data_IF_575556550685
#
_entry.id   IF_575556550685
#
_cell.length_a   1.000
_cell.length_b   1.000
_cell.length_c   1.000
_cell.angle_alpha   90.00
_cell.angle_beta   90.00
_cell.angle_gamma   90.00
#
_symmetry.space_group_name_H-M   'P 1'
#
loop_
_entity.id
_entity.type
_entity.pdbx_description
1 polymer ?
#
# COMPACT_ATOMS: atom_id res chain seq x y z
N UNK A 1 -46.18 -24.42 14.35
CA UNK A 1 -46.99 -25.49 13.73
C UNK A 1 -46.15 -25.86 12.42
N UNK A 2 -45.42 -26.71 12.26
CA UNK A 2 -45.91 -28.02 11.80
C UNK A 2 -45.79 -27.65 10.15
N UNK A 3 -44.91 -27.79 9.18
CA UNK A 3 -44.27 -29.42 8.96
C UNK A 3 -45.40 -29.43 7.49
N UNK A 4 -45.88 -29.56 6.24
CA UNK A 4 -45.94 -31.10 5.80
C UNK A 4 -45.68 -30.62 4.38
N UNK A 5 -45.46 -31.25 3.37
CA UNK A 5 -45.74 -31.17 1.73
C UNK A 5 -44.89 -31.36 0.91
N UNK A 6 -43.87 -32.18 1.02
CA UNK A 6 -42.98 -32.99 -0.08
C UNK A 6 -43.78 -33.95 -0.84
N UNK A 7 -43.37 -33.81 -1.83
CA UNK A 7 -43.62 -35.06 -3.46
C UNK A 7 -44.44 -35.77 -3.56
N UNK A 8 -44.42 -34.87 -5.24
CA UNK A 8 -45.18 -36.25 -6.15
C UNK A 8 -45.57 -35.54 -7.59
N UNK A 9 -45.27 -36.33 -9.05
CA UNK A 9 -44.21 -37.07 -9.41
C UNK A 9 -45.18 -36.83 -11.10
N UNK A 10 -44.13 -37.24 -11.57
CA UNK A 10 -44.30 -37.07 -13.11
C UNK A 10 -45.34 -36.84 -14.23
N UNK A 11 -45.13 -36.45 -15.64
CA UNK A 11 -43.94 -36.58 -16.53
C UNK A 11 -44.99 -36.35 -18.39
N UNK A 12 -43.90 -36.94 -19.23
CA UNK A 12 -44.22 -37.01 -20.30
C UNK A 12 -44.00 -34.95 -21.14
N UNK A 13 -43.75 -34.86 -22.03
CA UNK A 13 -43.16 -35.52 -23.28
C UNK A 13 -41.99 -35.14 -23.98
N UNK A 14 -41.36 -35.95 -24.38
CA UNK A 14 -40.14 -35.72 -25.55
C UNK A 14 -40.65 -35.50 -27.20
N UNK A 15 -39.97 -35.39 -27.90
CA UNK A 15 -39.88 -34.74 -29.16
C UNK A 15 -39.84 -33.31 -29.04
N UNK A 16 -39.43 -32.49 -30.21
CA UNK A 16 -37.97 -32.92 -31.12
C UNK A 16 -38.52 -31.86 -32.40
N UNK A 17 -37.10 -31.38 -32.28
CA UNK A 17 -36.66 -30.48 -33.90
C UNK A 17 -35.68 -29.78 -33.50
N UNK A 18 -34.68 -30.42 -34.50
CA UNK A 18 -33.13 -29.39 -34.88
C UNK A 18 -33.63 -28.38 -35.38
N UNK A 19 -33.22 -27.24 -35.34
CA UNK A 19 -32.29 -26.02 -37.01
C UNK A 19 -31.42 -25.31 -35.88
N UNK A 20 -30.60 -25.69 -36.90
CA UNK A 20 -29.36 -24.70 -36.72
C UNK A 20 -29.47 -23.24 -37.76
N UNK A 21 -28.37 -22.26 -36.41
CA UNK A 21 -28.06 -21.19 -37.09
C UNK A 21 -27.52 -20.17 -35.94
N UNK A 22 -26.59 -20.20 -35.68
CA UNK A 22 -24.99 -19.15 -36.50
C UNK A 22 -25.01 -17.89 -35.48
N UNK A 23 -24.05 -17.88 -34.93
CA UNK A 23 -23.92 -15.98 -34.87
C UNK A 23 -23.96 -15.68 -33.11
N UNK A 24 -22.94 -15.95 -32.28
CA UNK A 24 -22.64 -15.39 -31.71
C UNK A 24 -21.27 -15.58 -31.27
N UNK A 25 -20.24 -15.06 -31.33
CA UNK A 25 -18.83 -15.00 -31.07
C UNK A 25 -18.35 -14.84 -29.62
N UNK A 26 -17.74 -16.05 -29.38
CA UNK A 26 -17.11 -16.38 -27.93
C UNK A 26 -16.60 -15.82 -27.57
N UNK A 27 -16.67 -14.63 -26.44
CA UNK A 27 -15.66 -14.24 -25.88
C UNK A 27 -14.71 -15.70 -24.92
N UNK A 28 -13.04 -15.07 -24.93
CA UNK A 28 -12.43 -16.43 -24.14
C UNK A 28 -13.21 -16.20 -22.74
N UNK A 29 -13.41 -17.34 -22.48
CA UNK A 29 -13.87 -17.12 -20.75
C UNK A 29 -12.44 -17.52 -20.34
N UNK A 30 -12.22 -16.90 -19.03
CA UNK A 30 -11.29 -16.68 -18.38
C UNK A 30 -11.51 -17.87 -17.68
N UNK A 31 -10.59 -19.15 -17.51
CA UNK A 31 -10.70 -19.70 -16.81
C UNK A 31 -9.91 -19.88 -15.32
N UNK A 32 -11.04 -20.17 -14.39
CA UNK A 32 -11.57 -19.98 -12.75
C UNK A 32 -10.24 -20.78 -12.23
N UNK A 33 -9.02 -21.29 -12.86
CA UNK A 33 -8.56 -22.03 -12.34
C UNK A 33 -7.14 -22.26 -12.02
N UNK A 34 -6.64 -20.41 -11.88
CA UNK A 34 -5.18 -20.53 -11.54
C UNK A 34 -5.04 -19.65 -10.10
N UNK A 35 -6.00 -19.68 -9.77
CA UNK A 35 -6.30 -18.73 -8.18
C UNK A 35 -6.19 -19.78 -6.62
N UNK A 36 -5.35 -20.83 -7.31
CA UNK A 36 -4.95 -21.77 -6.03
C UNK A 36 -3.35 -22.65 -5.89
N UNK A 37 -3.07 -21.51 -4.74
CA UNK A 37 -1.81 -22.20 -4.33
C UNK A 37 -0.63 -21.60 -4.45
N UNK A 38 -0.65 -20.29 -3.41
CA UNK A 38 1.08 -19.53 -3.53
C UNK A 38 0.75 -19.70 -2.00
N UNK A 39 1.75 -20.39 -1.22
CA UNK A 39 1.78 -20.85 0.60
C UNK A 39 2.92 -19.66 0.34
N UNK A 40 2.79 -18.13 0.50
CA UNK A 40 3.81 -17.61 0.94
C UNK A 40 4.47 -17.33 1.95
N UNK A 41 5.81 -17.55 1.90
CA UNK A 41 6.62 -17.72 2.53
C UNK A 41 7.08 -16.98 3.41
N UNK A 42 7.22 -16.77 4.63
CA UNK A 42 7.73 -15.49 5.45
C UNK A 42 8.88 -14.59 5.13
N UNK A 43 8.76 -13.47 4.62
CA UNK A 43 9.96 -12.85 3.78
C UNK A 43 11.14 -12.15 5.40
N UNK A 44 12.61 -12.49 5.10
CA UNK A 44 13.19 -11.76 5.77
C UNK A 44 14.22 -11.04 5.38
N UNK A 45 14.84 -9.78 5.64
CA UNK A 45 14.44 -8.57 5.73
C UNK A 45 14.66 -8.08 4.34
N UNK A 46 13.65 -6.94 4.27
CA UNK A 46 13.14 -6.51 2.97
C UNK A 46 14.36 -5.84 2.27
N UNK A 47 15.50 -5.72 1.07
CA UNK A 47 15.48 -4.85 0.68
C UNK A 47 14.55 -4.59 -0.27
N UNK A 48 13.81 -3.09 0.40
CA UNK A 48 12.61 -2.77 -1.14
C UNK A 48 12.47 -3.02 -2.63
N UNK A 49 14.20 -3.14 -2.78
CA UNK A 49 13.68 -3.84 -4.56
C UNK A 49 13.24 -5.22 -4.10
N UNK A 50 13.01 -5.79 -3.52
CA UNK A 50 12.44 -7.38 -4.07
C UNK A 50 11.54 -7.07 -3.06
N UNK A 51 10.21 -5.84 -2.70
CA UNK A 51 9.22 -5.80 -2.37
C UNK A 51 8.08 -5.90 -3.61
N UNK A 52 7.20 -6.88 -3.67
CA UNK A 52 5.98 -7.07 -4.39
C UNK A 52 4.92 -5.82 -4.29
N UNK A 53 5.46 -4.48 -4.61
CA UNK A 53 4.68 -3.44 -4.15
C UNK A 53 4.54 -2.69 -5.60
N UNK A 54 3.20 -2.34 -5.92
CA UNK A 54 2.81 -1.55 -6.92
C UNK A 54 2.19 0.08 -6.94
N UNK A 55 1.93 0.39 -7.77
CA UNK A 55 1.76 1.91 -7.80
C UNK A 55 0.33 2.05 -8.05
N UNK A 56 -0.71 3.08 -6.90
CA UNK A 56 -1.69 3.13 -7.08
C UNK A 56 -1.85 4.70 -7.14
N UNK A 57 -1.69 5.54 -7.81
CA UNK A 57 -1.92 6.87 -8.22
C UNK A 57 -1.25 7.58 -7.18
N UNK A 58 -0.03 7.13 -7.28
CA UNK A 58 1.26 7.57 -7.03
C UNK A 58 1.38 6.97 -4.75
N UNK A 59 0.37 6.16 -4.99
CA UNK A 59 0.62 5.38 -3.98
C UNK A 59 1.64 4.32 -3.89
N UNK A 60 2.66 3.89 -2.73
CA UNK A 60 2.98 2.70 -3.00
C UNK A 60 1.76 1.08 -2.22
N UNK A 61 1.23 0.09 -3.05
CA UNK A 61 0.30 -0.12 -2.68
C UNK A 61 0.99 -1.87 -2.26
N UNK A 62 0.99 -2.81 -1.11
CA UNK A 62 1.40 -4.48 -1.38
C UNK A 62 0.24 -4.86 -1.64
N UNK A 63 0.45 -5.95 -2.21
CA UNK A 63 -0.63 -6.66 -3.40
C UNK A 63 -0.58 -7.67 -1.68
N UNK A 64 -1.28 -7.68 -0.48
CA UNK A 64 -1.59 -8.57 0.46
C UNK A 64 -2.55 -8.65 0.76
N UNK A 65 -3.00 -9.90 1.58
CA UNK A 65 -4.34 -9.85 2.61
C UNK A 65 -4.21 -9.91 3.47
N UNK A 66 -5.16 -9.70 4.69
CA UNK A 66 -4.86 -9.28 5.89
C UNK A 66 -4.35 -10.77 6.59
N UNK A 67 -4.75 -12.41 6.29
CA UNK A 67 -4.08 -12.98 6.53
C UNK A 67 -2.05 -13.37 6.15
N UNK A 68 -1.56 -12.23 5.02
CA UNK A 68 -0.02 -12.08 4.66
C UNK A 68 -0.05 -10.72 5.60
N UNK A 69 -0.71 -9.92 5.94
CA UNK A 69 -0.65 -8.82 6.82
C UNK A 69 0.28 -9.42 8.21
N UNK A 70 -0.76 -9.98 8.67
CA UNK A 70 -0.69 -11.03 10.03
C UNK A 70 1.02 -12.02 10.28
N UNK A 71 1.25 -12.28 8.93
CA UNK A 71 2.24 -13.34 9.01
C UNK A 71 3.24 -12.56 8.68
N UNK A 72 3.37 -11.28 8.51
CA UNK A 72 4.61 -10.40 8.38
C UNK A 72 4.89 -9.96 10.10
N UNK A 73 3.90 -9.49 10.27
CA UNK A 73 3.88 -9.00 11.84
C UNK A 73 4.20 -9.98 12.69
N UNK A 74 3.65 -11.33 12.77
CA UNK A 74 4.26 -12.65 13.16
C UNK A 74 5.68 -12.78 12.56
N UNK A 75 6.33 -12.78 12.01
CA UNK A 75 7.71 -12.92 10.86
C UNK A 75 8.73 -11.61 11.91
N UNK A 76 8.23 -10.42 12.01
CA UNK A 76 8.56 -9.31 12.60
C UNK A 76 8.71 -9.37 14.06
N UNK A 77 8.05 -9.87 14.69
CA UNK A 77 7.68 -10.13 16.28
C UNK A 77 8.77 -10.99 16.63
N UNK A 78 8.80 -12.27 15.47
CA UNK A 78 9.97 -13.63 16.03
C UNK A 78 11.09 -13.60 15.56
N UNK A 79 11.53 -12.47 14.80
CA UNK A 79 13.09 -12.34 14.14
C UNK A 79 13.61 -10.94 14.82
N UNK A 80 12.69 -10.03 15.25
CA UNK A 80 12.91 -9.43 15.71
C UNK A 80 13.08 -8.29 14.93
N UNK A 81 13.19 -7.98 13.54
CA UNK A 81 13.17 -7.02 12.50
C UNK A 81 12.29 -6.05 12.74
N UNK A 82 12.75 -4.97 12.39
CA UNK A 82 12.17 -3.81 11.99
C UNK A 82 10.51 -3.67 11.17
N UNK A 83 9.48 -3.50 11.31
CA UNK A 83 8.46 -3.28 10.50
C UNK A 83 7.34 -2.46 10.84
N UNK A 84 7.22 -1.45 9.95
CA UNK A 84 6.15 -0.02 9.86
C UNK A 84 4.98 -0.66 8.97
N UNK A 85 4.15 -0.30 8.92
CA UNK A 85 3.08 -0.26 7.80
C UNK A 85 2.11 0.46 8.14
N UNK A 86 1.57 1.08 6.70
CA UNK A 86 0.59 2.10 6.61
C UNK A 86 -1.02 1.77 6.09
N UNK A 87 -1.94 2.00 6.36
CA UNK A 87 -3.36 1.66 5.53
C UNK A 87 -3.80 2.81 5.11
N UNK A 88 -3.67 3.02 4.23
CA UNK A 88 -4.02 4.30 3.15
C UNK A 88 -5.55 4.09 3.09
N UNK A 89 -6.06 5.12 3.01
CA UNK A 89 -7.45 5.37 2.52
C UNK A 89 -7.57 6.22 1.63
N UNK A 90 -9.29 6.94 1.35
CA UNK A 90 -9.44 8.02 0.32
C UNK A 90 -8.91 9.11 0.89
N UNK A 91 -8.77 9.77 2.31
CA UNK A 91 -7.85 11.10 3.07
C UNK A 91 -6.85 10.79 2.80
N UNK A 92 -6.08 9.37 2.89
CA UNK A 92 -4.87 9.76 2.88
C UNK A 92 -4.44 9.61 1.11
N UNK A 93 -4.96 9.37 0.36
CA UNK A 93 -4.82 9.59 -1.27
C UNK A 93 -4.86 10.76 -1.65
N UNK A 94 -6.05 11.55 -1.06
CA UNK A 94 -6.02 13.08 -1.04
C UNK A 94 -4.95 14.10 -0.33
N UNK A 95 -4.76 13.40 0.33
CA UNK A 95 -3.24 14.31 1.49
C UNK A 95 -2.05 14.53 0.67
N UNK A 96 -1.62 12.90 0.35
CA UNK A 96 -0.47 12.75 -0.28
C UNK A 96 0.03 13.19 -1.83
N UNK A 97 -1.57 13.78 -2.18
CA UNK A 97 -1.56 13.95 -3.39
C UNK A 97 -1.21 15.79 -3.90
N UNK A 98 -1.58 16.44 -2.34
CA UNK A 98 -1.58 17.64 -2.30
C UNK A 98 -0.39 18.09 -1.00
N UNK A 99 -0.21 16.81 -0.50
CA UNK A 99 1.46 17.54 0.35
C UNK A 99 2.16 16.24 0.31
N UNK A 100 3.41 17.03 -0.52
CA UNK A 100 5.36 15.78 -0.46
C UNK A 100 5.64 15.18 0.47
N UNK A 101 5.27 16.23 2.23
CA UNK A 101 5.67 15.60 2.84
C UNK A 101 4.76 14.22 3.52
N UNK A 102 3.81 13.95 3.17
CA UNK A 102 2.60 13.36 3.47
C UNK A 102 2.76 11.84 2.52
N UNK A 103 3.40 12.13 1.32
CA UNK A 103 3.62 11.27 0.54
C UNK A 103 4.90 10.39 0.79
N UNK A 104 6.13 11.02 1.41
CA UNK A 104 7.21 10.66 1.64
C UNK A 104 6.74 9.48 2.96
N UNK A 105 5.69 10.02 4.37
CA UNK A 105 5.56 9.67 5.45
C UNK A 105 4.69 8.01 4.88
N UNK A 106 4.26 8.00 3.70
CA UNK A 106 3.42 6.40 3.13
C UNK A 106 4.62 5.70 2.71
N UNK A 107 5.70 6.44 1.53
CA UNK A 107 6.62 5.77 0.74
C UNK A 107 7.74 5.24 1.91
N UNK A 108 8.19 6.01 3.43
CA UNK A 108 8.75 5.46 4.61
C UNK A 108 8.93 4.28 5.14
N UNK A 109 7.65 3.46 4.80
CA UNK A 109 6.76 2.92 5.43
C UNK A 109 7.40 1.61 5.01
N UNK A 110 7.66 0.26 5.46
CA UNK A 110 7.84 -1.32 5.16
C UNK A 110 6.94 -1.79 4.23
N UNK A 111 5.98 -1.83 4.89
CA UNK A 111 4.28 -2.05 3.93
C UNK A 111 3.37 -1.33 4.01
N UNK A 112 2.51 -1.01 2.62
CA UNK A 112 1.12 -0.29 2.42
C UNK A 112 0.23 -0.96 2.06
N UNK A 113 -1.19 -1.11 2.99
CA UNK A 113 -2.46 -1.64 2.59
C UNK A 113 -3.31 -0.69 2.42
N UNK A 114 -4.25 -2.01 1.47
CA UNK A 114 -4.96 -0.46 0.77
C UNK A 114 -6.68 -0.74 1.84
N UNK A 115 -6.69 0.68 2.33
CA UNK A 115 -7.75 0.54 3.48
C UNK A 115 -8.95 1.26 2.22
N UNK A 116 -9.92 0.76 2.01
CA UNK A 116 -11.30 1.73 1.49
C UNK A 116 -11.79 0.52 0.18
N UNK A 117 -12.94 0.17 -0.12
CA UNK A 117 -13.76 0.01 -1.32
C UNK A 117 -13.08 0.57 -2.37
N UNK A 118 -13.88 2.34 -2.53
CA UNK A 118 -13.03 3.28 -3.63
C UNK A 118 -11.45 2.83 -4.08
N UNK A 119 -10.50 2.77 -3.03
CA UNK A 119 -9.00 2.38 -3.62
C UNK A 119 -8.76 1.28 -4.34
N UNK A 120 -9.54 -0.45 -3.55
CA UNK A 120 -9.51 -1.78 -4.25
C UNK A 120 -10.21 -1.28 -5.36
N UNK A 121 -11.10 -1.19 -5.74
CA UNK A 121 -11.93 -0.59 -7.11
C UNK A 121 -11.15 0.17 -8.00
N UNK A 122 -10.43 1.48 -7.53
CA UNK A 122 -9.74 1.86 -8.85
C UNK A 122 -8.83 0.85 -8.56
N UNK A 123 -7.70 0.29 -7.69
CA UNK A 123 -6.88 -0.56 -7.94
C UNK A 123 -6.81 -1.80 -8.56
N UNK A 124 -8.04 -2.26 -9.02
CA UNK A 124 -8.53 -3.34 -9.86
C UNK A 124 -8.51 -3.03 -11.25
N UNK A 125 -9.24 -2.05 -11.03
CA UNK A 125 -9.51 -0.99 -12.86
C UNK A 125 -8.36 -0.59 -13.26
N UNK A 126 -6.96 -0.51 -12.54
CA UNK A 126 -5.68 -0.42 -12.93
C UNK A 126 -4.74 -1.70 -13.08
N UNK A 127 -5.55 -2.78 -13.15
CA UNK A 127 -4.72 -4.24 -13.12
C UNK A 127 -3.79 -4.47 -11.69
N UNK A 128 -3.77 -3.97 -10.48
CA UNK A 128 -3.32 -3.70 -9.32
C UNK A 128 -3.81 -5.02 -8.44
N UNK A 129 -2.79 -6.34 -8.47
CA UNK A 129 -3.37 -7.21 -7.63
C UNK A 129 -3.77 -6.74 -6.14
N UNK A 130 -5.18 -6.09 -5.73
CA UNK A 130 -5.96 -6.01 -4.88
C UNK A 130 -7.07 -6.73 -4.17
N UNK A 131 -6.92 -8.34 -3.89
CA UNK A 131 -8.03 -9.05 -3.71
C UNK A 131 -9.27 -8.41 -2.83
N UNK A 132 -8.50 -7.79 -1.87
CA UNK A 132 -9.80 -7.29 -0.41
C UNK A 132 -8.92 -6.18 -0.13
N UNK A 133 -9.53 -5.25 0.56
CA UNK A 133 -9.71 -4.20 1.49
C UNK A 133 -8.97 -5.09 2.69
N UNK A 134 -7.53 -4.60 3.22
CA UNK A 134 -6.92 -4.78 4.46
C UNK A 134 -6.57 -3.55 5.09
N UNK A 135 -7.82 -3.50 6.40
CA UNK A 135 -7.81 -2.16 7.30
C UNK A 135 -6.94 -2.71 8.23
N UNK A 136 -6.74 -1.73 9.01
CA UNK A 136 -5.80 -1.50 10.20
C UNK A 136 -6.48 -3.07 11.13
N UNK A 137 -7.90 -1.98 10.92
CA UNK A 137 -8.79 -3.13 12.43
C UNK A 137 -9.20 -4.49 12.00
N UNK A 138 -8.97 -4.94 11.10
CA UNK A 138 -9.21 -6.00 10.62
C UNK A 138 -8.02 -6.45 10.82
N UNK A 139 -6.64 -6.40 10.39
CA UNK A 139 -5.30 -7.12 11.04
C UNK A 139 -5.25 -7.21 12.27
N UNK A 140 -5.69 -5.90 13.52
CA UNK A 140 -5.87 -5.84 15.16
C UNK A 140 -6.69 -6.82 15.52
N UNK A 141 -7.54 -7.20 14.83
CA UNK A 141 -8.96 -8.47 15.14
C UNK A 141 -8.21 -9.61 14.97
N UNK A 142 -8.18 -10.22 13.46
CA UNK A 142 -6.93 -11.50 13.11
C UNK A 142 -5.74 -11.81 13.82
N UNK A 143 -5.10 -10.44 14.52
CA UNK A 143 -4.39 -11.13 15.73
C UNK A 143 -4.91 -11.71 17.12
N UNK A 144 -5.97 -10.28 17.61
CA UNK A 144 -6.67 -10.91 18.73
C UNK A 144 -7.20 -12.31 18.74
N UNK A 145 -8.19 -12.54 17.82
CA UNK A 145 -8.88 -14.46 17.53
C UNK A 145 -7.55 -15.31 17.58
N UNK A 146 -6.46 -15.27 16.90
CA UNK A 146 -5.57 -16.17 16.91
C UNK A 146 -4.89 -16.57 18.21
N UNK A 147 -4.89 -17.80 18.38
CA UNK A 147 -4.20 -18.68 19.52
C UNK A 147 -2.59 -17.92 19.27
N UNK A 148 -2.26 -17.12 20.11
CA UNK A 148 -1.12 -16.21 19.67
C UNK A 148 -0.31 -17.25 19.38
N UNK A 149 0.80 -16.79 18.19
CA UNK A 149 2.10 -17.07 17.59
C UNK A 149 3.13 -18.07 18.36
N UNK A 150 3.47 -19.29 18.45
CA UNK A 150 4.10 -20.16 19.18
C UNK A 150 3.83 -20.28 20.31
N UNK A 151 2.64 -20.34 20.69
CA UNK A 151 1.89 -20.53 22.09
C UNK A 151 2.15 -18.99 23.17
N UNK A 152 2.30 -17.83 22.54
CA UNK A 152 2.44 -16.66 22.77
C UNK A 152 1.64 -15.39 22.83
N UNK A 153 1.29 -14.84 23.67
CA UNK A 153 0.32 -13.53 23.06
C UNK A 153 1.11 -12.56 22.51
N UNK A 154 0.72 -12.04 21.45
CA UNK A 154 1.31 -10.50 20.85
C UNK A 154 0.99 -9.54 21.67
N UNK A 155 2.52 -8.84 22.42
CA UNK A 155 2.41 -8.06 23.30
C UNK A 155 1.95 -6.37 22.73
N UNK A 156 1.02 -6.17 22.96
CA UNK A 156 0.12 -4.45 22.28
C UNK A 156 0.88 -3.47 23.23
N UNK A 157 0.83 -1.96 22.82
CA UNK A 157 1.19 -0.97 23.58
C UNK A 157 0.49 0.33 22.78
N UNK A 158 -0.71 0.88 23.47
CA UNK A 158 -1.36 1.89 22.91
C UNK A 158 -0.82 2.78 23.10
N UNK A 159 -0.58 3.89 22.12
CA UNK A 159 0.36 4.71 21.87
C UNK A 159 -1.16 5.89 21.70
N UNK A 160 -1.79 7.36 22.11
CA UNK A 160 -2.84 7.67 22.08
C UNK A 160 -4.06 7.32 22.27
N UNK A 161 -5.18 7.42 21.23
CA UNK A 161 -6.28 7.58 21.81
C UNK A 161 -6.81 8.99 22.53
N UNK A 162 -8.14 8.92 22.35
CA UNK A 162 -9.25 9.46 23.70
C UNK A 162 -8.66 9.23 25.11
N UNK A 163 -8.67 10.15 26.04
CA UNK A 163 -8.67 9.85 27.35
C UNK A 163 -9.83 8.64 28.09
N UNK A 164 -8.90 8.22 28.74
CA UNK A 164 -9.48 6.94 28.83
C UNK A 164 -9.44 5.38 27.82
N UNK A 165 -9.44 5.68 27.06
CA UNK A 165 -9.58 4.63 25.93
C UNK A 165 -8.83 3.55 26.11
N UNK A 166 -7.46 3.92 26.29
CA UNK A 166 -6.21 2.92 25.86
C UNK A 166 -6.70 2.06 27.56
N UNK A 167 -6.79 3.12 28.74
CA UNK A 167 -7.06 1.82 29.75
C UNK A 167 -8.29 0.93 29.59
N UNK A 168 -9.33 1.45 29.00
CA UNK A 168 -10.63 0.38 28.89
C UNK A 168 -10.05 -0.17 27.79
N UNK A 169 -9.10 -0.29 26.88
CA UNK A 169 -8.45 -1.48 25.67
C UNK A 169 -7.84 -2.19 26.29
N UNK A 170 -7.06 -1.97 27.57
CA UNK A 170 -6.03 -2.77 28.11
C UNK A 170 -7.14 -3.72 29.07
N UNK A 171 -8.68 -3.26 29.56
CA UNK A 171 -9.34 -3.98 30.29
C UNK A 171 -9.72 -5.08 29.32
N UNK A 172 -10.44 -4.36 28.42
CA UNK A 172 -11.33 -5.52 27.34
C UNK A 172 -10.55 -6.34 27.22
N UNK A 173 -9.14 -6.15 27.21
CA UNK A 173 -7.82 -7.13 26.57
C UNK A 173 -8.13 -8.67 27.59
N UNK A 174 -8.16 -8.30 28.82
CA UNK A 174 -7.50 -8.37 29.84
C UNK A 174 -8.26 -9.70 30.24
N UNK A 175 -9.62 -9.53 30.11
CA UNK A 175 -10.92 -9.95 30.19
C UNK A 175 -11.40 -11.48 29.20
N UNK A 176 -10.88 -10.91 27.90
CA UNK A 176 -10.97 -11.93 26.57
C UNK A 176 -10.27 -13.05 26.81
N UNK A 177 -8.89 -12.74 26.91
CA UNK A 177 -7.66 -13.90 27.07
C UNK A 177 -7.40 -14.40 25.65
N UNK A 178 -7.89 -13.63 24.95
CA UNK A 178 -7.36 -13.95 23.26
C UNK A 178 -5.70 -14.06 22.76
N UNK A 179 -5.54 -13.81 21.25
CA UNK A 179 -3.80 -13.85 21.11
C UNK A 179 -3.27 -12.87 21.35
N UNK A 180 -3.50 -11.39 21.51
CA UNK A 180 -3.68 -9.89 22.37
C UNK A 180 -3.32 -9.71 23.60
N UNK A 181 -2.29 -9.50 24.24
CA UNK A 181 -2.34 -8.59 25.43
C UNK A 181 -1.60 -7.25 25.80
N UNK A 182 -2.63 -6.80 26.02
CA UNK A 182 -1.87 -5.19 26.55
C UNK A 182 -0.70 -5.25 27.57
N UNK A 183 0.43 -4.36 27.15
CA UNK A 183 1.71 -4.02 28.12
C UNK A 183 1.74 -2.65 28.66
N UNK A 184 0.86 -2.17 27.72
CA UNK A 184 1.14 -0.51 28.37
C UNK A 184 -0.18 0.27 27.49
N UNK A 185 -0.43 1.85 28.25
CA UNK A 185 -1.16 2.46 27.15
C UNK A 185 -0.49 3.73 27.87
N UNK A 186 -0.44 4.48 26.85
CA UNK A 186 -0.16 6.24 27.19
C UNK A 186 -0.64 7.03 25.78
N UNK A 187 -1.65 8.31 26.52
CA UNK A 187 -1.99 9.12 25.78
C UNK A 187 -1.27 10.39 26.22
N UNK A 188 -0.86 10.84 25.32
CA UNK A 188 0.34 12.00 25.43
C UNK A 188 -0.93 13.18 25.46
N UNK A 189 -1.60 13.12 25.01
CA UNK A 189 -2.63 14.34 25.37
C UNK A 189 -2.37 15.44 24.32
N UNK A 190 -2.93 16.93 23.96
CA UNK A 190 -2.47 17.46 23.31
C UNK A 190 -1.22 18.12 23.11
N UNK A 191 -0.68 18.08 21.97
CA UNK A 191 0.79 18.67 21.67
C UNK A 191 1.21 18.61 20.50
N UNK A 192 2.43 18.66 19.65
CA UNK A 192 3.17 18.35 18.60
C UNK A 192 3.74 17.09 18.43
N UNK A 193 4.42 17.14 17.22
CA UNK A 193 5.32 15.38 17.04
C UNK A 193 6.36 15.37 18.12
N UNK A 194 7.05 16.80 18.36
CA UNK A 194 7.87 16.78 19.06
C UNK A 194 8.24 16.76 20.59
N UNK A 195 6.88 17.40 21.27
CA UNK A 195 6.63 17.06 22.56
C UNK A 195 5.66 15.53 23.18
N UNK A 196 5.29 15.34 21.86
CA UNK A 196 5.05 14.06 22.07
C UNK A 196 6.24 12.59 21.89
N UNK A 197 7.12 13.10 21.40
CA UNK A 197 8.42 11.86 21.16
C UNK A 197 9.48 12.35 22.30
N UNK A 198 9.06 13.02 23.34
CA UNK A 198 10.00 13.27 24.56
C UNK A 198 10.80 11.84 24.64
N UNK A 199 12.32 12.05 25.12
CA UNK A 199 13.05 10.83 25.49
C UNK A 199 12.21 9.74 27.04
N UNK A 200 11.85 10.68 27.50
CA UNK A 200 10.79 10.05 28.87
C UNK A 200 9.70 8.92 28.23
N UNK A 201 8.67 9.32 27.30
CA UNK A 201 7.70 8.96 26.69
C UNK A 201 8.10 7.75 25.89
N UNK A 202 9.20 7.64 25.40
CA UNK A 202 9.98 6.72 24.71
C UNK A 202 10.78 5.28 25.44
N UNK A 203 10.94 5.96 26.65
CA UNK A 203 11.59 4.99 27.55
C UNK A 203 10.25 4.06 28.42
N UNK A 204 9.38 4.89 28.32
CA UNK A 204 8.50 4.32 29.30
C UNK A 204 7.61 3.41 28.06
N UNK A 205 7.50 3.54 26.65
CA UNK A 205 7.02 2.40 25.34
C UNK A 205 7.83 1.38 25.55
N UNK A 206 9.05 1.56 25.85
CA UNK A 206 10.27 0.57 25.57
C UNK A 206 10.87 -0.26 26.98
N UNK A 207 10.24 0.00 28.24
CA UNK A 207 10.63 -0.50 29.15
C UNK A 207 9.23 -1.82 29.32
N UNK A 208 8.15 -1.33 28.70
CA UNK A 208 6.81 -2.04 28.57
C UNK A 208 7.34 -3.50 27.64
N UNK A 209 8.32 -3.27 26.92
CA UNK A 209 8.84 -4.31 25.96
C UNK A 209 8.27 -4.47 25.02
N UNK A 210 6.84 -4.07 24.48
CA UNK A 210 6.34 -4.28 23.01
C UNK A 210 6.66 -4.89 22.24
N UNK A 211 5.90 -6.25 21.27
CA UNK A 211 5.99 -7.06 20.20
C UNK A 211 6.05 -5.68 19.45
N UNK A 212 4.24 -4.83 19.52
CA UNK A 212 3.34 -4.29 18.62
C UNK A 212 3.36 -2.80 19.21
N UNK A 213 3.96 -1.46 18.70
CA UNK A 213 3.24 0.17 19.46
C UNK A 213 2.17 0.54 18.13
N UNK A 214 0.75 0.64 18.69
CA UNK A 214 -0.33 1.07 17.86
C UNK A 214 -0.61 2.26 18.89
N UNK A 215 0.05 3.16 17.48
CA UNK A 215 -0.33 4.36 17.31
C UNK A 215 -1.93 5.12 16.89
N UNK A 216 -1.99 5.86 18.11
CA UNK A 216 -3.92 6.07 17.77
C UNK A 216 -3.89 7.60 17.92
N UNK A 217 -3.40 8.23 17.40
CA UNK A 217 -3.24 10.04 17.16
C UNK A 217 -3.65 10.07 15.62
N UNK A 218 -4.24 11.58 15.64
CA UNK A 218 -4.64 12.03 14.07
C UNK A 218 -3.74 11.30 13.32
N UNK A 219 -4.43 10.98 12.14
CA UNK A 219 -3.57 10.21 10.41
C UNK A 219 -2.09 10.60 10.57
N UNK A 220 -2.44 12.46 9.85
CA UNK A 220 -1.27 12.86 9.79
C UNK A 220 0.17 12.49 10.68
N UNK A 221 -0.56 13.42 12.60
CA UNK A 221 0.38 13.50 13.32
C UNK A 221 1.04 11.93 13.88
N UNK A 222 0.28 11.39 13.68
CA UNK A 222 0.78 9.70 13.94
C UNK A 222 1.75 9.11 12.74
N UNK A 223 1.39 9.21 11.63
CA UNK A 223 2.32 8.71 10.58
C UNK A 223 4.05 9.34 10.59
N UNK A 224 3.54 10.95 11.43
CA UNK A 224 5.02 11.70 11.17
C UNK A 224 5.74 11.45 12.65
N UNK A 225 4.84 11.02 14.19
CA UNK A 225 5.51 10.72 14.82
C UNK A 225 6.26 8.73 14.89
N UNK A 226 5.83 8.31 14.38
CA UNK A 226 6.10 7.24 13.65
C UNK A 226 7.40 7.08 12.99
N UNK A 227 7.59 7.56 11.87
CA UNK A 227 8.78 8.69 10.93
C UNK A 227 9.81 8.73 12.40
N UNK A 228 9.57 9.83 12.93
CA UNK A 228 10.56 10.04 13.80
C UNK A 228 11.07 9.32 14.66
N UNK A 229 10.25 8.32 15.45
CA UNK A 229 10.45 7.33 16.66
C UNK A 229 10.52 6.11 16.12
N UNK A 230 10.39 5.08 15.00
CA UNK A 230 10.68 4.06 14.76
C UNK A 230 11.77 3.37 14.84
N UNK A 231 12.66 4.10 14.78
CA UNK A 231 14.40 3.62 15.05
C UNK A 231 14.43 3.92 16.73
N UNK A 232 13.73 4.49 17.10
CA UNK A 232 13.96 4.66 19.14
C UNK A 232 13.37 3.74 19.26
N UNK A 233 12.12 2.97 19.06
CA UNK A 233 11.91 2.13 20.03
C UNK A 233 12.08 0.45 19.51
N UNK A 234 12.26 -0.32 20.86
CA UNK A 234 12.89 -0.88 20.80
C UNK A 234 11.59 -2.19 19.84
N UNK A 235 10.18 -2.38 20.03
CA UNK A 235 8.84 -2.71 19.38
C UNK A 235 9.76 -3.11 17.65
N UNK A 236 9.21 -4.65 17.62
CA UNK A 236 9.51 -4.86 16.55
C UNK A 236 8.39 -4.13 15.14
N UNK A 237 7.30 -4.27 15.70
CA UNK A 237 6.22 -3.74 14.96
C UNK A 237 5.82 -2.31 15.15
N UNK A 238 5.64 -1.48 14.04
CA UNK A 238 4.84 -0.50 14.90
C UNK A 238 3.98 0.35 13.15
N UNK A 239 2.62 0.61 14.11
CA UNK A 239 2.04 0.99 12.65
C UNK A 239 0.90 2.40 13.02
N UNK A 240 0.13 3.03 12.22
CA UNK A 240 -0.88 4.09 12.82
C UNK A 240 -2.07 3.41 12.84
N UNK A 241 -2.75 2.90 13.74
CA UNK A 241 -3.84 2.12 13.29
C UNK A 241 -5.47 3.09 14.18
N UNK A 242 -5.03 4.22 13.86
CA UNK A 242 -6.15 5.32 14.60
C UNK A 242 -7.11 4.64 15.34
N UNK A 243 -8.10 4.37 15.40
CA UNK A 243 -9.34 3.89 15.63
C UNK A 243 -9.61 2.54 16.25
N UNK A 244 -8.75 1.84 16.20
CA UNK A 244 -8.74 0.51 16.68
C UNK A 244 -8.46 0.87 18.51
N UNK A 245 -8.04 2.05 19.10
CA UNK A 245 -8.13 1.53 20.54
C UNK A 245 -9.31 2.12 20.84
N UNK A 246 -10.02 2.74 19.97
CA UNK A 246 -11.46 3.10 20.28
C UNK A 246 -11.86 1.75 20.61
N UNK A 247 -12.45 1.56 19.10
CA UNK A 247 -12.99 0.06 18.92
C UNK A 247 -12.84 -1.15 20.27
N UNK A 248 -11.76 -1.30 20.74
CA UNK A 248 -11.38 -2.25 21.55
C UNK A 248 -11.39 -1.91 22.72
N UNK A 249 -11.49 -0.86 23.25
CA UNK A 249 -12.29 0.27 24.49
C UNK A 249 -13.88 -0.07 24.43
N UNK A 250 -14.28 -0.50 23.32
CA UNK A 250 -16.07 -0.85 22.97
C UNK A 250 -16.39 0.80 23.19
N UNK A 251 -15.89 2.12 22.51
CA UNK A 251 -16.58 2.78 22.88
C UNK A 251 -16.93 3.91 21.21
N UNK A 252 -16.54 2.72 20.51
CA UNK A 252 -17.24 2.46 18.56
C UNK A 252 -17.56 1.11 18.59
N UNK A 253 -19.02 1.30 17.64
CA UNK A 253 -19.59 -0.32 17.49
C UNK A 253 -18.40 -0.09 16.43
N UNK A 254 -18.04 -1.49 15.30
CA UNK A 254 -17.77 -2.21 14.70
C UNK A 254 -18.92 -2.11 13.65
N UNK A 255 -18.85 -1.89 12.15
CA UNK A 255 -19.79 -2.21 11.22
C UNK A 255 -19.98 -3.66 11.06
N UNK A 256 -21.42 -4.17 11.26
CA UNK A 256 -21.87 -5.25 11.09
C UNK A 256 -20.86 -5.99 9.33
N UNK A 257 -21.08 -7.45 9.49
CA UNK A 257 -19.87 -7.90 8.63
C UNK A 257 -20.75 -8.01 7.00
N UNK A 258 -22.39 -7.59 6.97
CA UNK A 258 -22.96 -7.25 5.71
C UNK A 258 -22.66 -5.91 5.21
N UNK A 259 -22.69 -4.98 6.08
CA UNK A 259 -22.36 -3.64 5.62
C UNK A 259 -20.90 -3.41 5.47
N UNK A 260 -20.02 -4.18 5.66
CA UNK A 260 -18.80 -4.18 5.63
C UNK A 260 -18.30 -4.83 4.06
N UNK A 261 -19.28 -6.37 4.14
CA UNK A 261 -19.51 -6.57 2.44
C UNK A 261 -19.92 -5.94 1.28
N UNK A 262 -20.90 -5.27 1.72
CA UNK A 262 -21.15 -3.75 0.79
C UNK A 262 -20.50 -2.75 0.56
N UNK A 263 -19.58 -2.63 1.34
CA UNK A 263 -18.74 -1.30 1.45
C UNK A 263 -19.33 -0.07 1.72
N UNK A 264 -20.22 0.09 3.05
CA UNK A 264 -20.77 1.30 3.19
C UNK A 264 -19.89 0.78 4.71
N UNK A 265 -19.18 1.06 4.97
CA UNK A 265 -18.53 1.37 6.21
C UNK A 265 -18.86 2.71 6.52
N UNK A 266 -18.15 3.63 5.76
CA UNK A 266 -18.38 4.86 5.95
C UNK A 266 -19.64 5.25 6.18
N UNK A 267 -20.51 4.92 5.68
CA UNK A 267 -22.35 5.42 6.37
C UNK A 267 -22.30 4.95 8.15
N UNK A 268 -21.95 3.30 8.18
CA UNK A 268 -21.76 3.19 9.43
C UNK A 268 -21.00 3.66 10.26
N UNK A 269 -19.82 4.59 10.11
CA UNK A 269 -19.03 5.17 10.83
C UNK A 269 -19.55 6.83 11.06
N UNK A 270 -20.66 7.23 9.80
CA UNK A 270 -21.01 8.61 10.16
C UNK A 270 -22.57 8.25 10.95
N UNK A 271 -23.09 7.22 11.01
CA UNK A 271 -23.62 6.62 11.75
C UNK A 271 -23.56 6.97 13.63
N UNK A 272 -22.42 6.22 13.49
CA UNK A 272 -21.56 6.16 15.06
C UNK A 272 -20.88 7.46 15.58
N UNK A 273 -20.12 8.45 14.24
CA UNK A 273 -19.24 9.16 14.86
C UNK A 273 -19.85 10.47 13.72
N UNK A 274 -21.15 11.40 14.20
CA UNK A 274 -21.46 11.93 13.02
C UNK A 274 -20.56 12.94 12.18
N UNK A 275 -19.97 13.65 13.17
CA UNK A 275 -18.61 14.69 12.81
C UNK A 275 -17.97 14.61 11.67
N UNK A 276 -18.05 12.99 11.36
CA UNK A 276 -16.86 12.69 10.12
C UNK A 276 -17.70 12.90 8.74
N UNK A 277 -19.17 13.29 8.52
CA UNK A 277 -20.12 13.48 7.21
C UNK A 277 -18.92 15.03 6.92
N UNK A 278 -18.85 15.39 7.25
CA UNK A 278 -17.80 16.68 6.42
C UNK A 278 -16.60 16.05 5.92
N UNK A 279 -16.03 15.27 6.19
CA UNK A 279 -14.37 14.55 5.91
C UNK A 279 -15.06 13.85 4.74
N UNK A 280 -16.12 13.09 4.72
CA UNK A 280 -16.24 11.40 3.77
C UNK A 280 -16.94 12.90 2.43
N UNK A 281 -17.87 13.66 2.74
CA UNK A 281 -17.91 14.76 1.73
C UNK A 281 -17.35 15.73 0.81
N UNK A 282 -16.04 16.09 1.89
CA UNK A 282 -14.85 16.56 1.02
C UNK A 282 -13.84 15.29 0.36
N UNK A 283 -13.36 14.39 1.09
CA UNK A 283 -12.87 13.31 0.77
C UNK A 283 -13.40 12.98 -0.58
N UNK A 284 -15.20 12.52 -1.05
CA UNK A 284 -15.91 12.03 -2.02
C UNK A 284 -15.81 13.09 -3.09
N UNK A 285 -15.80 14.32 -2.83
CA UNK A 285 -16.03 15.57 -3.76
C UNK A 285 -14.06 15.05 -4.23
N UNK A 286 -13.22 15.58 -3.15
CA UNK A 286 -11.66 15.01 -3.99
C UNK A 286 -11.48 14.09 -4.89
N UNK A 287 -11.75 12.88 -4.15
CA UNK A 287 -11.89 11.96 -4.63
C UNK A 287 -12.62 11.41 -6.43
N UNK A 288 -13.43 12.52 -6.46
CA UNK A 288 -14.16 12.57 -8.19
C UNK A 288 -13.39 13.55 -9.01
N UNK A 289 -12.70 14.38 -8.45
CA UNK A 289 -11.48 15.02 -9.43
C UNK A 289 -10.46 14.37 -9.43
N UNK A 290 -9.73 13.49 -8.60
CA UNK A 290 -8.58 12.22 -8.71
C UNK A 290 -9.57 11.34 -9.97
N UNK A 291 -10.94 10.92 -9.97
CA UNK A 291 -10.94 10.00 -11.05
C UNK A 291 -11.01 10.45 -12.34
N UNK A 292 -11.36 11.66 -12.54
CA UNK A 292 -11.40 12.18 -13.78
C UNK A 292 -10.00 13.00 -14.44
N UNK A 293 -9.07 13.37 -13.71
CA UNK A 293 -7.98 13.90 -13.88
C UNK A 293 -7.04 13.14 -13.97
N UNK A 294 -6.89 12.13 -12.68
CA UNK A 294 -5.56 10.87 -13.34
C UNK A 294 -5.99 9.47 -13.21
N UNK A 295 -7.44 9.19 -12.88
CA UNK A 295 -7.69 7.68 -13.46
C UNK A 295 -7.88 7.43 -14.78
N UNK A 296 -8.84 8.32 -14.89
CA UNK A 296 -9.23 8.52 -16.46
C UNK A 296 -8.48 8.44 -17.72
N UNK A 297 -7.05 9.15 -17.39
CA UNK A 297 -6.34 9.61 -17.91
C UNK A 297 -5.78 7.55 -18.62
N UNK A 298 -5.26 7.19 -17.61
CA UNK A 298 -4.13 5.89 -17.23
C UNK A 298 -5.65 4.74 -17.88
N UNK A 299 -6.24 5.00 -17.58
CA UNK A 299 -7.61 3.83 -17.93
C UNK A 299 -7.11 4.06 -19.82
N UNK A 300 -7.08 5.01 -20.41
CA UNK A 300 -6.97 5.97 -21.83
C UNK A 300 -6.24 5.11 -22.31
N UNK A 301 -5.15 5.28 -21.68
CA UNK A 301 -3.42 4.86 -21.66
C UNK A 301 -3.28 3.18 -21.91
N UNK A 302 -3.90 2.51 -21.34
CA UNK A 302 -4.03 1.08 -21.30
C UNK A 302 -5.00 0.86 -22.55
N UNK A 303 -6.03 1.54 -23.62
CA UNK A 303 -6.37 1.25 -24.54
C UNK A 303 -5.83 0.86 -25.47
N UNK A 304 -4.32 1.71 -25.55
CA UNK A 304 -3.50 1.65 -26.62
C UNK A 304 -2.41 1.01 -26.36
N UNK A 305 -1.98 0.34 -25.50
CA UNK A 305 -2.04 -1.22 -25.30
C UNK A 305 -1.31 -2.27 -26.91
N UNK A 306 -0.10 -1.33 -27.35
CA UNK A 306 0.01 -2.16 -28.58
C UNK A 306 0.90 -3.68 -28.24
N UNK A 307 0.32 -4.59 -29.14
CA UNK A 307 1.09 -6.13 -29.13
C UNK A 307 2.37 -6.16 -29.40
N UNK A 308 3.30 -4.83 -29.03
CA UNK A 308 4.60 -5.40 -29.16
C UNK A 308 5.21 -6.71 -28.25
N UNK A 309 5.37 -7.74 -28.79
CA UNK A 309 5.86 -8.74 -28.53
C UNK A 309 6.88 -8.69 -27.22
N UNK A 310 6.87 -9.53 -26.48
CA UNK A 310 7.60 -9.07 -25.08
C UNK A 310 9.13 -8.97 -25.66
N UNK A 311 9.33 -7.95 -25.52
CA UNK A 311 10.85 -7.34 -26.21
C UNK A 311 11.19 -7.35 -24.68
N UNK A 312 12.72 -8.20 -24.63
CA UNK A 312 13.09 -8.25 -23.23
C UNK A 312 13.59 -7.52 -22.13
N UNK A 313 13.16 -7.34 -21.51
CA UNK A 313 13.39 -5.92 -20.91
C UNK A 313 14.36 -5.82 -20.48
N UNK A 314 15.44 -4.90 -20.50
CA UNK A 314 17.00 -4.63 -19.72
C UNK A 314 17.17 -3.20 -19.61
N UNK A 315 17.80 -3.07 -18.26
CA UNK A 315 17.91 -1.79 -17.39
C UNK A 315 20.02 -1.60 -17.62
N UNK A 316 20.83 -0.90 -18.33
CA UNK A 316 21.52 -0.90 -18.29
C UNK A 316 22.37 0.18 -17.68
N UNK A 317 23.42 0.23 -17.08
CA UNK A 317 23.92 1.66 -16.18
C UNK A 317 24.99 2.35 -16.89
N UNK A 318 24.92 3.68 -16.97
CA UNK A 318 26.00 4.68 -17.20
C UNK A 318 26.10 5.37 -16.11
N UNK A 319 27.62 5.42 -15.62
CA UNK A 319 27.81 6.37 -14.23
C UNK A 319 28.89 7.47 -14.77
N UNK A 320 28.64 8.44 -13.92
CA UNK A 320 29.76 9.79 -14.60
C UNK A 320 29.80 10.11 -13.08
N UNK A 321 30.14 11.22 -12.89
CA UNK A 321 31.12 11.28 -11.44
C UNK A 321 29.95 12.47 -11.03
N UNK A 322 28.83 12.35 -11.40
CA UNK A 322 27.63 13.21 -10.95
C UNK A 322 26.39 12.81 -11.07
N UNK A 323 26.28 11.37 -12.10
CA UNK A 323 25.08 10.96 -12.27
C UNK A 323 25.13 9.57 -12.26
N UNK A 324 24.17 8.79 -12.11
CA UNK A 324 23.89 7.39 -12.80
C UNK A 324 22.70 6.97 -13.53
N UNK A 325 23.28 6.77 -14.88
CA UNK A 325 21.94 7.16 -16.16
C UNK A 325 21.17 5.46 -16.09
N UNK A 326 20.20 5.26 -15.33
CA UNK A 326 19.10 3.87 -16.09
C UNK A 326 18.86 3.85 -17.10
N UNK A 327 19.67 3.14 -18.27
CA UNK A 327 18.60 3.09 -19.71
C UNK A 327 18.01 2.08 -19.31
N UNK A 328 16.69 2.17 -19.84
CA UNK A 328 15.38 1.26 -19.73
C UNK A 328 15.28 1.07 -21.24
N UNK A 329 15.05 -0.15 -21.71
CA UNK A 329 14.76 -1.15 -22.67
C UNK A 329 13.25 -1.77 -23.04
N UNK A 330 12.73 -1.66 -24.03
CA UNK A 330 12.05 -2.92 -23.95
C UNK A 330 10.37 -2.80 -22.42
N UNK A 331 10.23 -3.99 -22.41
CA UNK A 331 8.79 -3.90 -21.28
C UNK A 331 8.99 -4.06 -20.26
N UNK A 332 8.54 -3.04 -19.17
CA UNK A 332 8.80 -3.71 -17.51
C UNK A 332 7.68 -3.72 -17.00
N UNK A 333 6.97 -5.19 -16.96
CA UNK A 333 5.75 -5.59 -16.54
C UNK A 333 6.56 -6.32 -14.71
N UNK A 334 5.04 -6.49 -14.26
CA UNK A 334 5.40 -7.93 -13.38
C UNK A 334 5.74 -9.01 -13.45
N UNK A 335 6.18 -9.50 -14.65
CA UNK A 335 6.66 -10.45 -14.89
C UNK A 335 8.41 -10.62 -15.68
N UNK A 336 8.39 -8.92 -15.95
CA UNK A 336 10.24 -8.41 -16.57
C UNK A 336 10.83 -7.48 -15.54
N UNK A 337 10.60 -7.31 -13.73
CA UNK A 337 11.53 -6.68 -13.15
C UNK A 337 12.85 -7.07 -12.88
N UNK A 338 13.17 -8.15 -13.22
CA UNK A 338 14.22 -8.30 -12.56
C UNK A 338 15.73 -7.70 -13.17
N UNK A 339 16.21 -7.41 -14.30
CA UNK A 339 16.63 -6.47 -15.01
C UNK A 339 16.56 -4.92 -14.02
N UNK A 340 15.51 -4.39 -13.93
CA UNK A 340 15.08 -2.88 -13.43
C UNK A 340 15.62 -3.19 -11.87
N UNK A 341 15.30 -4.28 -10.97
CA UNK A 341 15.73 -4.78 -10.13
C UNK A 341 17.32 -4.36 -9.67
N UNK A 342 17.83 -5.08 -10.35
CA UNK A 342 18.90 -5.12 -9.82
C UNK A 342 20.03 -3.75 -10.21
N UNK A 343 19.72 -2.75 -11.57
CA UNK A 343 20.16 -1.58 -11.86
C UNK A 343 19.46 -0.43 -10.77
N UNK A 344 18.40 -1.11 -10.02
CA UNK A 344 17.89 0.11 -8.84
C UNK A 344 18.33 -0.08 -8.02
N UNK A 345 18.67 -1.29 -7.57
CA UNK A 345 19.94 -1.78 -6.40
C UNK A 345 21.00 -0.90 -6.54
N UNK A 346 21.69 -1.14 -7.53
CA UNK A 346 23.16 -1.05 -8.26
C UNK A 346 23.47 1.06 -7.83
N UNK A 347 22.51 1.39 -8.44
CA UNK A 347 22.10 2.82 -8.58
C UNK A 347 22.47 3.61 -7.75
N UNK A 348 21.30 2.72 -6.46
CA UNK A 348 20.70 3.39 -5.09
C UNK A 348 21.80 3.43 -4.30
N UNK A 349 23.04 2.68 -5.00
CA UNK A 349 24.16 2.81 -3.67
C UNK A 349 25.79 3.70 -4.11
N UNK A 350 25.64 4.23 -5.76
CA UNK A 350 26.11 5.06 -6.58
C UNK A 350 26.49 5.78 -5.74
N UNK A 351 25.79 6.38 -4.90
CA UNK A 351 26.26 7.38 -4.43
C UNK A 351 25.85 9.53 -5.64
N UNK A 352 25.24 8.93 -6.46
CA UNK A 352 25.26 10.16 -7.45
C UNK A 352 23.69 10.26 -7.75
N UNK A 353 23.41 11.32 -7.78
CA UNK A 353 22.42 11.58 -8.63
C UNK A 353 21.60 10.53 -9.85
N UNK A 354 20.19 10.77 -9.98
CA UNK A 354 19.89 8.81 -10.56
C UNK A 354 19.02 9.58 -12.07
N UNK A 355 19.42 8.82 -13.14
CA UNK A 355 18.57 9.20 -14.37
C UNK A 355 17.68 8.36 -14.68
N UNK A 356 16.74 8.12 -14.72
CA UNK A 356 15.98 7.19 -15.60
C UNK A 356 15.51 7.13 -17.25
N UNK A 357 16.16 6.81 -17.89
CA UNK A 357 16.38 7.18 -19.68
C UNK A 357 15.13 6.09 -19.95
N UNK A 358 14.21 6.74 -20.43
CA UNK A 358 12.81 6.37 -21.10
C UNK A 358 12.46 6.13 -22.01
N UNK A 359 14.13 6.18 -23.02
CA UNK A 359 14.00 6.83 -24.69
C UNK A 359 13.93 5.41 -25.37
N UNK A 360 14.34 4.40 -25.07
CA UNK A 360 14.37 2.63 -25.56
C UNK A 360 13.16 2.21 -24.95
N UNK A 361 12.27 2.30 -23.77
CA UNK A 361 10.78 2.15 -23.29
C UNK A 361 10.05 2.14 -23.88
N UNK A 362 9.70 1.03 -23.79
CA UNK A 362 8.27 0.46 -25.00
C UNK A 362 6.60 0.57 -23.98
N UNK A 363 7.07 0.07 -23.06
CA UNK A 363 5.86 0.01 -21.87
C UNK A 363 6.58 -0.16 -20.59
N UNK A 364 5.34 0.18 -19.64
CA UNK A 364 5.37 -0.10 -18.42
C UNK A 364 4.17 -0.46 -17.73
N UNK A 365 3.82 -0.83 -16.44
CA UNK A 365 2.76 -1.28 -15.67
C UNK A 365 2.88 -0.87 -14.06
N UNK A 366 2.24 -0.73 -13.25
CA UNK A 366 1.68 -0.48 -12.45
C UNK A 366 2.87 -0.98 -10.97
N UNK A 367 3.44 -2.50 -11.67
CA UNK A 367 4.20 -3.25 -10.68
C UNK A 367 5.72 -2.27 -10.42
N UNK A 368 6.12 -1.92 -12.08
CA UNK A 368 7.27 -0.93 -12.72
C UNK A 368 7.40 0.23 -11.67
N UNK A 369 6.12 1.27 -12.05
CA UNK A 369 6.19 2.27 -11.06
C UNK A 369 6.27 2.35 -9.17
N UNK A 370 5.42 1.25 -8.85
CA UNK A 370 5.89 0.41 -7.35
C UNK A 370 7.46 0.70 -7.24
N UNK A 371 8.26 0.02 -8.32
CA UNK A 371 9.53 -0.31 -8.39
C UNK A 371 10.30 1.26 -8.27
N UNK A 372 9.73 1.94 -8.96
CA UNK A 372 10.11 3.26 -9.31
C UNK A 372 9.92 4.29 -7.92
N UNK A 373 8.95 3.67 -7.17
CA UNK A 373 8.61 4.44 -5.54
C UNK A 373 9.56 4.36 -4.86
N UNK A 374 10.08 2.77 -5.14
CA UNK A 374 11.22 2.54 -3.62
C UNK A 374 12.43 3.09 -4.25
N UNK A 375 12.57 3.16 -5.35
CA UNK A 375 14.08 4.14 -5.71
C UNK A 375 13.62 5.40 -5.65
N UNK A 376 12.63 5.72 -5.58
CA UNK A 376 12.79 7.49 -5.00
C UNK A 376 12.70 7.51 -3.78
N UNK A 377 12.43 6.21 -2.87
CA UNK A 377 12.50 6.47 -1.37
C UNK A 377 14.23 6.52 -1.14
N UNK A 378 14.87 5.48 -1.53
CA UNK A 378 16.30 5.57 -1.37
C UNK A 378 17.15 6.31 -1.83
N UNK A 379 16.68 7.91 -2.86
CA UNK A 379 17.46 8.76 -3.63
C UNK A 379 17.03 9.69 -2.80
N UNK A 380 15.80 9.85 -2.12
CA UNK A 380 15.47 10.94 -1.23
C UNK A 380 16.26 11.27 0.22
N UNK A 381 16.28 9.81 0.96
CA UNK A 381 16.68 9.10 1.70
C UNK A 381 18.52 9.95 1.81
N UNK A 382 18.64 9.90 0.84
CA UNK A 382 20.38 10.12 0.78
C UNK A 382 20.63 11.54 -0.14
N UNK A 383 19.06 12.40 0.04
CA UNK A 383 19.66 13.45 0.32
C UNK A 383 19.73 13.98 -1.21
N UNK A 384 19.80 13.26 -2.46
CA UNK A 384 19.65 12.66 -3.79
C UNK A 384 18.41 13.20 -4.26
N UNK A 385 18.46 13.22 -6.14
CA UNK A 385 17.51 13.69 -6.87
C UNK A 385 17.90 12.30 -8.19
N UNK A 386 16.29 12.66 -8.20
CA UNK A 386 15.77 11.34 -9.13
C UNK A 386 15.31 11.82 -10.61
N UNK A 387 15.62 12.12 -11.95
CA UNK A 387 15.65 12.73 -12.92
C UNK A 387 14.41 11.35 -13.77
N UNK A 388 13.62 11.91 -14.94
CA UNK A 388 13.37 11.41 -16.27
C UNK A 388 13.67 11.64 -17.34
N UNK A 389 14.43 11.30 -18.31
CA UNK A 389 14.85 11.85 -19.72
C UNK A 389 13.86 10.66 -20.52
N UNK A 390 13.91 10.85 -22.16
CA UNK A 390 13.40 10.21 -22.96
C UNK A 390 12.08 9.78 -23.02
N UNK A 391 11.21 10.27 -21.97
CA UNK A 391 10.42 10.04 -21.56
C UNK A 391 9.23 10.61 -22.71
N UNK A 392 8.38 9.68 -23.40
CA UNK A 392 7.31 9.93 -24.51
C UNK A 392 6.41 10.37 -23.36
N UNK A 393 4.71 11.22 -24.71
CA UNK A 393 4.07 12.08 -24.22
C UNK A 393 2.98 10.96 -23.45
N UNK A 394 3.00 9.91 -23.76
CA UNK A 394 2.32 8.85 -23.17
C UNK A 394 3.22 8.36 -21.77
N UNK A 395 4.38 8.53 -21.70
CA UNK A 395 4.94 7.82 -20.28
C UNK A 395 4.68 9.00 -18.95
N UNK A 396 4.93 10.70 -20.09
CA UNK A 396 4.91 11.50 -18.58
C UNK A 396 3.26 11.67 -19.01
N UNK A 397 2.54 11.26 -19.47
CA UNK A 397 0.57 11.46 -18.64
C UNK A 397 0.59 10.15 -17.49
N UNK A 398 1.23 9.00 -17.76
CA UNK A 398 1.02 8.21 -16.72
C UNK A 398 1.73 8.46 -15.70
N UNK A 399 2.91 9.00 -15.55
CA UNK A 399 3.78 9.35 -14.54
C UNK A 399 3.27 10.68 -13.68
N UNK A 400 2.77 11.79 -14.59
CA UNK A 400 1.79 12.94 -14.25
C UNK A 400 0.67 12.27 -12.99
N UNK A 401 -0.16 11.41 -13.82
CA UNK A 401 -1.41 10.66 -12.95
C UNK A 401 -0.80 10.29 -11.72
N UNK A 402 0.44 9.83 -11.39
CA UNK A 402 0.54 9.37 -10.31
C UNK A 402 1.46 10.16 -9.23
N UNK A 403 1.46 11.44 -9.58
CA UNK A 403 2.19 12.48 -8.78
C UNK A 403 3.46 11.91 -8.67
N UNK A 404 4.01 11.69 -9.74
CA UNK A 404 5.16 11.20 -9.97
C UNK A 404 5.87 12.27 -11.07
N UNK A 405 6.63 13.52 -10.47
CA UNK A 405 6.44 14.47 -11.39
C UNK A 405 8.14 14.67 -11.14
N UNK A 406 9.10 13.99 -12.15
CA UNK A 406 10.35 13.86 -12.02
C UNK A 406 11.14 15.05 -12.80
N UNK A 407 12.17 15.89 -12.49
CA UNK A 407 12.54 17.10 -13.37
C UNK A 407 13.05 16.15 -14.36
N UNK A 408 12.99 16.58 -15.61
CA UNK A 408 13.99 16.68 -16.57
C UNK A 408 15.34 16.78 -16.76
N UNK A 409 16.42 15.85 -16.81
CA UNK A 409 17.55 16.42 -16.79
C UNK A 409 17.33 17.30 -17.84
N UNK A 410 18.04 18.79 -17.68
CA UNK A 410 17.92 19.83 -18.99
C UNK A 410 18.83 19.35 -19.72
N UNK A 411 18.41 19.26 -20.75
CA UNK A 411 19.08 19.06 -21.75
C UNK A 411 20.22 20.11 -22.34
N UNK A 412 20.79 21.14 -21.36
CA UNK A 412 21.95 21.85 -21.85
C UNK A 412 22.96 21.54 -21.14
N UNK A 413 23.25 19.80 -20.50
CA UNK A 413 24.84 19.41 -20.45
C UNK A 413 25.09 18.59 -21.10
N UNK A 414 24.27 18.19 -22.08
CA UNK A 414 24.81 17.05 -23.43
C UNK A 414 25.90 18.03 -24.19
N UNK A 415 25.74 19.54 -23.94
CA UNK A 415 26.50 20.20 -24.87
C UNK A 415 28.29 20.52 -24.25
N UNK A 416 28.43 20.24 -22.90
CA UNK A 416 29.38 20.28 -22.67
C UNK A 416 30.12 18.80 -22.23
N UNK A 417 29.25 18.05 -22.63
CA UNK A 417 30.68 16.89 -22.65
C UNK A 417 31.04 16.24 -23.86
N UNK A 418 29.99 16.83 -24.88
CA UNK A 418 30.85 17.09 -26.47
C UNK A 418 31.81 17.98 -26.92
N UNK A 419 32.05 19.07 -26.40
CA UNK A 419 32.18 19.88 -26.94
C UNK A 419 33.81 19.82 -26.42
N UNK A 420 34.43 19.25 -25.78
CA UNK A 420 36.00 18.87 -25.56
C UNK A 420 36.62 17.90 -25.93
N UNK A 421 36.76 17.72 -26.98
CA UNK A 421 37.40 16.88 -27.66
C UNK A 421 36.85 17.51 -29.84
N UNK A 422 37.60 18.64 -29.89
CA UNK A 422 37.63 19.35 -31.10
C UNK A 422 38.62 21.03 -31.09
N UNK A 423 39.65 20.67 -30.40
CA UNK A 423 40.97 22.14 -31.48
C UNK A 423 42.00 21.83 -30.24
N UNK A 424 42.96 21.54 -31.13
CA UNK A 424 44.50 21.62 -30.68
C UNK A 424 44.93 22.92 -30.02
#
# INVERSE_FOLDING_TARGET
>A
ALMAGFRAISSSAQNGAAVKDSAVQSLPQLDAATAAGQQSSPIVPRDDFDRDVWCLLGLPVDAATVDRAVAEIDAAVRTGHKLSFVTPNVNWLVRVLKDGAARREVLEADLSFIDGAPLVAMARMLGVPAPSRVAGADIFEALRRRPGFGARRTRVFFFGGRDGAGAAAVEALDKEQGGVEAVGCLNPGFGDVETMSAPEIIAEINAARPDFVIVALGAAKGQAWIDRNKDRLDAPVIAHLGAVVDFTAGGVARAPEMIKKLGLEWLWRIKEEPALWRRYFADGAALAGIVVRRLAPQLLALRHRSNLGAAAATADIRRSALRTTIVLSGAFTSASLAAARKAFRSAAASGSDIVLDFSAMAEFDRSFLGLVLMLEKHVARSGRTLYVDGATARHRTILRANAMNYDATAAEERILDTGRTATA
#
